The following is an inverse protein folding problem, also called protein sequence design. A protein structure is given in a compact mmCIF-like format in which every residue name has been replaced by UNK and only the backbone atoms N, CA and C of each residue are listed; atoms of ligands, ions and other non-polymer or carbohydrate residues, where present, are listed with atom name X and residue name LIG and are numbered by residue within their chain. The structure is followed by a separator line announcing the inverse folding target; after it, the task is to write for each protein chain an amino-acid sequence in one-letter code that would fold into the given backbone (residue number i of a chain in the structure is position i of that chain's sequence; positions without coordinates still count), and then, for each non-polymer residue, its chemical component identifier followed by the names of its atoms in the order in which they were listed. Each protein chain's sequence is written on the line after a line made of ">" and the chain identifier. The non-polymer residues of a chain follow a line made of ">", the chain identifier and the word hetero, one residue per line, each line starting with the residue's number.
data_IF_956580491264
#
_entry.id   IF_956580491264
#
_cell.length_a   1.000
_cell.length_b   1.000
_cell.length_c   1.000
_cell.angle_alpha   90.00
_cell.angle_beta   90.00
_cell.angle_gamma   90.00
#
_symmetry.space_group_name_H-M   'P 1'
#
loop_
_entity.id
_entity.type
_entity.pdbx_description
1 polymer ?
#
# COMPACT_ATOMS: atom_id res chain seq x y z
N UNK A 1 -18.74 -5.05 6.97
CA UNK A 1 -18.81 -3.95 7.56
C UNK A 1 -19.83 -2.86 6.85
N UNK A 2 -21.15 -2.80 7.03
CA UNK A 2 -22.04 -1.29 6.55
C UNK A 2 -21.82 -0.37 7.38
N UNK A 3 -20.68 0.52 6.27
CA UNK A 3 -20.48 1.81 6.60
C UNK A 3 -21.87 2.35 6.06
N UNK A 4 -22.22 2.08 5.58
CA UNK A 4 -23.75 2.73 4.87
C UNK A 4 -23.35 4.16 4.70
N UNK A 5 -24.84 5.09 5.31
CA UNK A 5 -24.12 6.60 4.95
C UNK A 5 -23.62 7.43 6.25
N UNK A 6 -23.00 6.72 7.15
CA UNK A 6 -22.30 7.70 8.11
C UNK A 6 -21.59 8.06 7.89
N UNK A 7 -21.12 9.67 7.84
CA UNK A 7 -20.50 10.48 7.53
C UNK A 7 -19.03 10.52 8.72
N UNK A 8 -18.00 9.83 8.32
CA UNK A 8 -16.56 9.83 9.01
C UNK A 8 -16.06 11.06 8.85
N UNK A 9 -16.27 11.97 8.72
CA UNK A 9 -15.54 13.32 8.80
C UNK A 9 -15.78 13.59 10.20
N UNK A 10 -17.43 12.97 10.78
CA UNK A 10 -17.51 13.42 12.09
C UNK A 10 -17.10 12.71 12.96
N UNK A 11 -15.86 13.17 14.50
CA UNK A 11 -15.19 12.25 14.98
C UNK A 11 -15.52 11.61 15.47
N UNK A 12 -16.79 11.62 16.39
CA UNK A 12 -17.51 10.32 16.96
C UNK A 12 -17.83 8.99 15.97
N UNK A 13 -18.16 9.40 14.70
CA UNK A 13 -18.30 8.28 14.22
C UNK A 13 -16.78 7.55 13.80
N UNK A 14 -15.80 8.32 13.51
CA UNK A 14 -14.60 7.64 13.34
C UNK A 14 -14.28 6.47 14.67
N UNK A 15 -14.33 7.71 15.53
CA UNK A 15 -13.61 6.90 16.70
C UNK A 15 -14.72 5.58 17.40
N UNK A 16 -15.65 5.65 16.86
CA UNK A 16 -16.48 4.72 16.66
C UNK A 16 -16.21 3.41 15.78
N UNK A 17 -15.83 3.35 14.96
CA UNK A 17 -14.45 2.53 14.32
C UNK A 17 -14.10 1.41 14.77
N UNK A 18 -13.30 2.26 15.84
CA UNK A 18 -12.03 1.61 16.63
C UNK A 18 -12.45 1.51 17.74
N UNK A 19 -13.73 1.41 17.94
CA UNK A 19 -14.62 1.02 19.60
C UNK A 19 -14.55 1.97 20.73
N UNK A 20 -14.67 3.26 20.49
CA UNK A 20 -14.05 4.36 20.97
C UNK A 20 -15.31 5.12 21.57
N UNK A 21 -15.41 6.02 22.21
CA UNK A 21 -16.06 6.82 22.82
C UNK A 21 -15.79 8.17 22.19
N UNK A 22 -16.42 9.39 21.77
CA UNK A 22 -16.41 10.54 20.58
C UNK A 22 -15.01 10.91 21.26
N UNK A 23 -14.57 10.91 22.61
CA UNK A 23 -13.12 12.01 23.15
C UNK A 23 -11.77 10.77 22.62
N UNK A 24 -12.32 9.96 22.40
CA UNK A 24 -11.02 8.86 21.35
C UNK A 24 -10.91 7.73 22.82
N UNK A 25 -11.53 7.76 23.81
CA UNK A 25 -11.19 6.91 25.01
C UNK A 25 -11.86 5.72 24.92
N UNK A 26 -11.63 4.49 24.94
CA UNK A 26 -11.79 2.58 24.69
C UNK A 26 -13.16 2.65 25.37
N UNK A 27 -14.09 2.40 24.89
CA UNK A 27 -15.57 1.66 25.43
C UNK A 27 -15.84 0.02 25.62
N UNK A 28 -15.55 -0.15 26.56
CA UNK A 28 -15.66 -1.79 26.45
C UNK A 28 -17.15 -2.64 25.51
N UNK A 29 -18.14 -2.01 25.61
CA UNK A 29 -19.32 -2.07 25.41
C UNK A 29 -19.22 -1.96 23.19
N UNK A 30 -18.66 -1.27 23.00
CA UNK A 30 -18.26 -1.17 21.36
C UNK A 30 -17.70 -1.93 20.92
N UNK A 31 -18.36 -2.93 19.59
CA UNK A 31 -16.89 -3.55 19.66
C UNK A 31 -15.66 -2.69 18.32
N UNK A 32 -14.60 -2.94 18.40
CA UNK A 32 -13.63 -3.11 17.28
C UNK A 32 -14.32 -3.37 15.91
N UNK A 33 -14.27 -2.31 15.44
CA UNK A 33 -14.91 -2.57 13.63
C UNK A 33 -13.82 -2.42 12.99
N UNK A 34 -12.85 -1.51 13.15
CA UNK A 34 -11.21 -2.19 12.54
C UNK A 34 -10.09 -1.20 13.19
N UNK A 35 -9.25 -1.99 12.20
CA UNK A 35 -7.59 -1.38 12.62
C UNK A 35 -7.26 -0.54 11.64
N UNK A 36 -7.50 0.99 11.98
CA UNK A 36 -7.46 1.79 11.23
C UNK A 36 -5.82 2.45 11.36
N UNK A 37 -4.74 2.03 12.03
CA UNK A 37 -3.14 2.08 11.59
C UNK A 37 -2.86 0.41 10.95
N UNK A 38 -3.33 -0.62 10.52
CA UNK A 38 -3.32 -1.34 9.57
C UNK A 38 -3.94 -0.90 8.18
N UNK A 39 -5.08 -0.34 8.10
CA UNK A 39 -5.83 0.26 6.92
C UNK A 39 -5.35 1.00 6.50
N UNK A 40 -3.95 1.89 7.18
CA UNK A 40 -3.42 3.22 6.95
C UNK A 40 -2.06 2.68 6.18
N UNK A 41 -1.33 1.66 6.82
CA UNK A 41 -0.20 0.39 6.54
C UNK A 41 -0.59 0.06 5.14
N UNK A 42 -1.69 -0.68 5.06
CA UNK A 42 -1.65 -1.15 3.83
C UNK A 42 -2.25 -0.56 2.65
N UNK A 43 -2.58 1.06 2.62
CA UNK A 43 -3.08 1.39 1.80
C UNK A 43 -1.67 2.44 1.18
N UNK A 44 -1.19 2.48 2.08
CA UNK A 44 0.74 3.18 1.40
C UNK A 44 1.37 2.44 1.09
N UNK A 45 1.21 0.64 1.22
CA UNK A 45 2.12 -0.11 0.69
C UNK A 45 1.34 0.01 -0.84
N UNK A 46 0.02 -0.21 -0.76
CA UNK A 46 -0.28 -0.15 -2.54
C UNK A 46 -0.28 0.80 -3.36
N UNK A 47 -0.21 2.01 -2.51
CA UNK A 47 -0.02 2.86 -3.39
C UNK A 47 1.65 3.06 -4.09
N UNK A 48 2.52 3.18 -2.93
CA UNK A 48 3.65 3.26 -3.30
C UNK A 48 4.17 1.80 -4.08
N UNK A 49 3.61 0.66 -3.84
CA UNK A 49 3.91 -0.37 -5.14
C UNK A 49 3.26 0.02 -6.46
N UNK A 50 1.79 0.75 -6.41
CA UNK A 50 1.43 0.43 -7.94
C UNK A 50 0.64 0.06 -7.93
N UNK A 51 0.52 -1.47 -7.23
CA UNK A 51 -0.67 -2.69 -7.69
C UNK A 51 -1.35 -2.04 -8.80
N UNK A 52 -1.63 -3.38 -9.99
CA UNK A 52 -2.42 -2.56 -11.03
C UNK A 52 -3.86 -3.19 -10.77
N UNK A 53 -3.77 -4.43 -10.09
CA UNK A 53 -5.64 -5.57 -10.43
C UNK A 53 -6.30 -4.99 -9.21
N UNK A 54 -5.66 -4.38 -7.50
CA UNK A 54 -6.12 -3.62 -6.74
C UNK A 54 -7.25 -2.51 -7.29
N UNK A 55 -7.61 -2.21 -6.52
CA UNK A 55 -8.25 -2.85 -5.54
C UNK A 55 -9.88 -3.46 -5.80
N UNK A 56 -10.14 -3.88 -6.71
CA UNK A 56 -11.26 -4.92 -7.10
C UNK A 56 -10.60 -6.58 -6.75
N UNK A 57 -9.50 -6.62 -6.52
CA UNK A 57 -9.13 -7.85 -6.42
C UNK A 57 -8.27 -8.01 -5.37
N UNK A 58 -7.44 -9.47 -5.07
CA UNK A 58 -5.93 -9.35 -4.34
C UNK A 58 -6.02 -8.68 -3.48
N UNK A 59 -6.73 -8.95 -2.59
CA UNK A 59 -7.15 -8.38 -0.85
C UNK A 59 -7.80 -9.52 -0.54
N UNK A 60 -7.17 -9.58 0.91
CA UNK A 60 -8.16 -10.53 1.94
C UNK A 60 -8.30 -9.52 3.45
N UNK A 61 -9.35 -10.08 4.18
CA UNK A 61 -9.87 -9.14 5.45
C UNK A 61 -9.77 -10.12 6.08
N UNK A 62 -9.42 -10.05 7.40
CA UNK A 62 -9.04 -11.07 8.67
C UNK A 62 -9.52 -10.34 9.64
N UNK A 63 -10.46 -10.90 10.83
CA UNK A 63 -11.49 -10.42 12.06
C UNK A 63 -11.37 -11.35 12.78
N UNK A 64 -10.74 -11.41 14.39
CA UNK A 64 -10.62 -12.74 15.03
C UNK A 64 -12.14 -12.34 15.72
N UNK A 65 -12.87 -13.62 15.96
CA UNK A 65 -14.70 -13.85 15.76
C UNK A 65 -14.47 -14.19 17.31
N UNK A 66 -13.34 -14.64 18.17
CA UNK A 66 -14.03 -14.90 19.84
C UNK A 66 -12.67 -13.87 20.47
N UNK A 67 -13.31 -13.68 21.85
CA UNK A 67 -12.22 -12.46 22.63
C UNK A 67 -12.11 -11.26 22.35
N UNK A 68 -11.58 -10.42 22.37
CA UNK A 68 -10.96 -8.95 22.06
C UNK A 68 -10.39 -9.15 20.68
N UNK A 69 -11.22 -8.39 19.88
CA UNK A 69 -10.44 -8.30 18.47
C UNK A 69 -10.35 -6.46 18.02
N UNK A 70 -9.36 -7.03 17.78
CA UNK A 70 -8.91 -5.31 17.28
C UNK A 70 -9.14 -5.10 15.67
N UNK A 71 -10.42 -5.66 15.28
CA UNK A 71 -11.28 -5.08 14.16
C UNK A 71 -10.20 -5.51 12.87
N UNK A 72 -11.41 -5.40 11.66
CA UNK A 72 -11.01 -5.97 10.15
C UNK A 72 -9.33 -5.51 10.50
N UNK A 73 -8.55 -6.49 9.55
CA UNK A 73 -7.39 -6.33 9.28
C UNK A 73 -7.40 -6.52 8.07
N UNK A 74 -6.47 -5.90 6.89
CA UNK A 74 -6.15 -6.11 5.41
C UNK A 74 -4.49 -6.44 5.08
N UNK A 75 -4.84 -7.81 4.14
CA UNK A 75 -3.61 -8.35 3.89
C UNK A 75 -3.82 -8.26 2.63
N UNK A 76 -1.96 -7.79 2.31
CA UNK A 76 -1.70 -7.48 0.78
C UNK A 76 -1.86 -9.06 -0.04
N UNK A 77 -2.66 -9.28 -0.91
CA UNK A 77 -2.55 -10.74 -1.83
C UNK A 77 -2.67 -10.85 -3.27
N UNK A 78 -1.65 -11.27 -3.43
CA UNK A 78 -1.48 -11.61 -5.65
C UNK A 78 -0.65 -10.89 -5.56
N UNK A 79 0.21 -9.94 -5.61
CA UNK A 79 0.52 -8.43 -5.94
C UNK A 79 2.04 -9.07 -7.20
N UNK A 80 1.81 -9.69 -7.83
CA UNK A 80 2.65 -9.94 -9.12
C UNK A 80 2.96 -8.38 -9.90
N UNK A 81 1.48 -8.13 -10.25
CA UNK A 81 1.29 -6.94 -11.14
C UNK A 81 1.05 -5.81 -10.29
N UNK A 82 2.73 -5.37 -9.59
CA UNK A 82 2.61 -4.58 -8.92
C UNK A 82 4.53 -4.11 -9.04
N UNK A 83 5.04 -3.02 -8.74
CA UNK A 83 6.66 -2.59 -8.78
C UNK A 83 7.07 -2.50 -10.23
N UNK A 84 6.29 -2.30 -11.01
CA UNK A 84 6.89 -2.61 -12.34
C UNK A 84 6.72 -1.77 -13.08
N UNK A 85 6.29 0.11 -12.77
CA UNK A 85 6.48 1.31 -13.48
C UNK A 85 6.35 1.97 -12.69
N UNK A 86 6.78 3.33 -13.45
CA UNK A 86 7.38 4.40 -12.72
C UNK A 86 5.52 5.35 -12.94
N UNK A 87 4.60 4.95 -13.87
CA UNK A 87 3.64 5.85 -14.14
C UNK A 87 2.55 4.74 -14.23
N UNK A 88 2.14 4.20 -13.20
CA UNK A 88 1.05 3.84 -13.04
C UNK A 88 -0.04 4.45 -12.94
N UNK A 89 -1.27 3.99 -13.48
CA UNK A 89 -2.93 4.61 -13.66
C UNK A 89 -3.43 4.51 -11.92
N UNK A 90 -3.04 3.41 -11.24
CA UNK A 90 -3.70 2.94 -10.12
C UNK A 90 -3.06 4.14 -8.81
N UNK A 91 -2.09 4.62 -8.42
CA UNK A 91 -1.55 5.45 -7.70
C UNK A 91 -2.15 6.55 -7.50
N UNK A 92 -3.42 6.83 -8.22
CA UNK A 92 -3.94 8.21 -7.89
C UNK A 92 -4.31 7.65 -6.72
N UNK A 93 -4.05 8.71 -5.38
CA UNK A 93 -4.61 8.55 -3.97
C UNK A 93 -5.88 8.81 -4.24
N UNK A 94 -6.75 9.46 -4.75
CA UNK A 94 -7.61 10.29 -4.60
C UNK A 94 -9.16 9.82 -5.17
N UNK A 95 -9.18 10.23 -6.52
CA UNK A 95 -10.69 9.95 -6.87
C UNK A 95 -11.14 8.62 -7.85
N UNK A 96 -10.18 8.14 -7.68
CA UNK A 96 -10.29 6.06 -8.28
C UNK A 96 -11.34 5.59 -7.22
N UNK A 97 -11.09 5.82 -6.10
CA UNK A 97 -11.24 4.22 -4.91
C UNK A 97 -12.45 4.79 -4.18
N UNK A 98 -12.99 6.66 -4.42
CA UNK A 98 -13.85 6.53 -4.18
C UNK A 98 -15.44 6.81 -4.93
N UNK A 99 -14.97 5.76 -5.82
CA UNK A 99 -15.79 5.30 -6.86
C UNK A 99 -17.19 4.36 -6.36
N UNK A 100 -18.27 4.57 -6.93
CA UNK A 100 -18.97 3.86 -6.78
C UNK A 100 -18.95 2.36 -6.39
N UNK A 101 -18.02 2.22 -7.83
CA UNK A 101 -17.46 0.49 -7.82
C UNK A 101 -16.92 -0.06 -7.08
N UNK A 102 -16.13 0.77 -6.12
CA UNK A 102 -15.31 0.62 -5.13
C UNK A 102 -15.98 0.09 -3.44
N UNK A 103 -17.03 0.10 -3.47
CA UNK A 103 -18.18 -0.10 -2.03
C UNK A 103 -17.36 -0.92 -1.21
N UNK A 104 -16.96 -2.42 -2.00
CA UNK A 104 -17.15 -3.56 -1.15
C UNK A 104 -15.12 -3.96 -1.06
N UNK A 105 -14.71 -3.17 -1.20
CA UNK A 105 -13.29 -2.85 -0.94
C UNK A 105 -12.35 -1.82 -0.04
N UNK A 106 -11.25 -2.24 0.00
CA UNK A 106 -10.48 -1.55 0.98
C UNK A 106 -10.57 -0.30 1.38
N UNK A 107 -10.08 0.38 -0.39
CA UNK A 107 -10.20 1.29 -0.66
C UNK A 107 -11.18 2.52 -0.66
N UNK A 108 -12.48 1.74 -0.29
CA UNK A 108 -13.59 2.30 -0.46
C UNK A 108 -13.76 3.05 1.30
N UNK A 109 -13.23 1.94 2.01
CA UNK A 109 -13.30 2.02 4.05
C UNK A 109 -12.20 3.52 3.66
N UNK A 110 -11.15 3.38 2.56
CA UNK A 110 -10.12 4.25 3.04
C UNK A 110 -10.30 5.79 3.02
N UNK A 111 -11.59 5.90 1.68
CA UNK A 111 -11.55 7.07 0.84
C UNK A 111 -12.72 7.84 1.96
N UNK A 112 -13.27 6.48 2.27
CA UNK A 112 -14.61 7.46 3.78
C UNK A 112 -13.99 7.77 4.89
N UNK A 113 -12.61 7.09 5.59
CA UNK A 113 -11.83 7.35 6.36
C UNK A 113 -10.95 8.97 6.59
N UNK A 114 -10.69 9.05 4.67
CA UNK A 114 -9.77 10.25 4.42
C UNK A 114 -10.65 11.54 4.92
N UNK A 115 -12.04 11.45 4.81
CA UNK A 115 -12.87 12.72 5.50
C UNK A 115 -12.27 13.01 6.63
N UNK A 116 -11.71 12.57 7.54
CA UNK A 116 -11.60 12.64 8.94
C UNK A 116 -10.55 13.21 9.25
N UNK A 117 -9.97 14.30 9.67
CA UNK A 117 -8.61 14.84 9.93
C UNK A 117 -8.14 14.07 10.92
N UNK A 118 -7.87 13.46 12.01
CA UNK A 118 -7.04 12.43 12.69
C UNK A 118 -7.11 11.22 11.71
N UNK A 119 -7.30 11.09 10.99
CA UNK A 119 -7.29 9.84 9.93
C UNK A 119 -6.03 10.25 8.79
N UNK A 120 -6.67 11.57 8.54
CA UNK A 120 -5.35 12.41 7.30
C UNK A 120 -3.57 12.42 8.55
N UNK A 121 -3.81 13.04 9.72
CA UNK A 121 -2.93 12.91 10.36
C UNK A 121 -1.96 11.28 10.52
N UNK A 122 -2.92 10.30 11.06
CA UNK A 122 -2.25 9.31 11.40
C UNK A 122 -1.55 8.87 9.87
N UNK A 123 -2.30 9.01 8.95
CA UNK A 123 -1.77 8.42 7.60
C UNK A 123 -0.33 9.43 7.47
N UNK A 124 0.18 10.71 8.04
CA UNK A 124 0.98 11.35 7.75
C UNK A 124 2.18 11.09 8.51
N UNK A 125 1.71 10.42 9.84
CA UNK A 125 2.77 9.95 10.28
C UNK A 125 2.92 8.55 9.93
N UNK A 126 2.02 8.11 9.24
CA UNK A 126 2.40 6.22 8.86
C UNK A 126 3.61 6.41 8.00
N UNK A 127 3.38 7.75 7.13
CA UNK A 127 4.17 7.90 5.44
C UNK A 127 5.68 7.78 6.15
N UNK A 128 5.54 9.03 7.15
CA UNK A 128 6.71 9.60 7.60
C UNK A 128 7.43 8.28 8.18
N UNK A 129 6.91 7.33 9.17
CA UNK A 129 7.31 6.22 9.88
C UNK A 129 7.91 5.05 8.74
N UNK A 130 7.32 5.35 7.25
CA UNK A 130 7.35 4.13 6.38
C UNK A 130 8.54 4.24 5.41
N UNK A 131 8.25 6.20 4.89
CA UNK A 131 8.96 6.24 3.37
C UNK A 131 10.35 6.69 4.23
N UNK A 132 10.74 7.64 5.19
CA UNK A 132 11.96 8.18 5.85
C UNK A 132 12.46 7.46 7.11
N UNK A 133 13.72 7.95 7.20
CA UNK A 133 14.91 7.35 7.90
C UNK A 133 15.00 5.77 8.07
N UNK A 134 15.08 5.21 8.50
CA UNK A 134 15.20 3.58 8.54
C UNK A 134 13.66 3.16 8.71
N UNK A 135 12.57 3.88 7.51
CA UNK A 135 11.08 2.91 7.32
C UNK A 135 11.40 1.86 6.64
N UNK A 136 10.07 1.26 6.33
CA UNK A 136 10.31 -0.30 5.94
C UNK A 136 10.07 0.19 4.59
N UNK A 137 9.81 1.21 4.07
CA UNK A 137 9.96 1.62 2.42
C UNK A 137 10.89 3.10 2.20
N UNK A 138 11.88 3.04 2.83
CA UNK A 138 13.04 3.61 2.35
C UNK A 138 13.55 3.47 1.34
N UNK A 139 14.28 4.30 0.38
CA UNK A 139 15.28 3.51 -0.44
C UNK A 139 15.97 2.65 -0.11
N UNK A 140 16.89 2.85 0.70
CA UNK A 140 18.15 1.27 1.15
C UNK A 140 17.15 0.24 1.55
N UNK A 141 16.25 0.67 2.75
CA UNK A 141 15.55 -1.04 3.10
C UNK A 141 14.85 -1.59 1.32
N UNK A 142 14.30 -0.91 0.84
CA UNK A 142 13.42 -1.14 -0.37
C UNK A 142 14.57 -2.07 -0.78
N UNK A 143 15.87 -1.38 -1.14
CA UNK A 143 16.62 -1.97 -2.57
C UNK A 143 17.56 -3.46 -1.51
N UNK A 144 17.62 -3.30 -0.25
CA UNK A 144 18.43 -4.47 0.64
C UNK A 144 17.50 -5.46 0.62
N UNK A 145 15.88 -5.12 0.92
CA UNK A 145 15.46 -6.24 0.64
C UNK A 145 15.23 -6.80 -0.57
N UNK A 146 15.26 -6.30 -1.39
CA UNK A 146 14.85 -6.71 -3.23
C UNK A 146 16.23 -7.43 -3.26
N UNK A 147 17.47 -6.93 -2.80
CA UNK A 147 18.75 -7.69 -3.72
C UNK A 147 19.01 -8.70 -2.84
N UNK A 148 18.21 -9.13 -1.45
CA UNK A 148 18.30 -9.88 -0.93
C UNK A 148 17.53 -11.27 -1.53
N UNK A 149 16.21 -11.03 -2.07
CA UNK A 149 15.36 -11.72 -2.71
C UNK A 149 15.86 -12.05 -4.32
N UNK A 150 16.49 -11.65 -5.05
CA UNK A 150 17.10 -11.57 -6.36
C UNK A 150 18.16 -12.82 -6.03
N UNK A 151 19.03 -12.48 -5.02
CA UNK A 151 20.37 -13.56 -4.50
C UNK A 151 20.22 -14.54 -3.80
N UNK A 152 18.39 -15.08 -3.67
CA UNK A 152 17.88 -16.35 -3.34
C UNK A 152 17.33 -17.40 -4.27
N UNK A 153 16.83 -16.47 -5.26
CA UNK A 153 16.66 -16.64 -6.85
C UNK A 153 17.43 -16.98 -7.87
N UNK A 154 18.82 -16.03 -8.23
CA UNK A 154 19.46 -16.02 -9.03
C UNK A 154 19.72 -16.98 -9.82
N UNK A 155 20.37 -18.04 -9.10
CA UNK A 155 20.42 -19.52 -9.87
C UNK A 155 19.48 -20.29 -10.62
N UNK A 156 18.25 -20.01 -9.80
CA UNK A 156 17.06 -21.17 -10.41
C UNK A 156 16.93 -20.04 -11.76
N UNK A 157 16.96 -18.94 -11.87
CA UNK A 157 16.63 -17.69 -12.60
C UNK A 157 17.15 -18.65 -14.40
N UNK A 158 18.20 -19.49 -14.43
CA UNK A 158 19.31 -20.09 -15.44
C UNK A 158 18.60 -21.07 -15.84
N UNK A 159 17.80 -21.62 -14.71
CA UNK A 159 16.99 -22.91 -15.33
C UNK A 159 15.48 -22.59 -15.78
N UNK A 160 14.93 -21.98 -15.46
CA UNK A 160 13.41 -20.81 -15.54
C UNK A 160 13.84 -20.28 -16.73
N UNK A 161 14.86 -19.81 -17.17
CA UNK A 161 14.86 -19.36 -18.80
C UNK A 161 14.83 -20.77 -19.45
N UNK A 162 15.92 -21.28 -19.38
CA UNK A 162 16.64 -22.55 -20.23
C UNK A 162 14.82 -23.12 -20.65
N UNK A 163 14.20 -23.23 -19.60
CA UNK A 163 12.84 -24.30 -19.91
C UNK A 163 11.46 -23.26 -20.63
N UNK A 164 11.92 -21.96 -19.84
CA UNK A 164 10.29 -21.23 -20.55
C UNK A 164 10.43 -20.02 -21.22
N UNK A 165 12.04 -19.36 -21.31
CA UNK A 165 12.64 -17.76 -22.19
C UNK A 165 11.60 -17.94 -23.32
N UNK A 166 11.68 -19.13 -23.86
CA UNK A 166 11.15 -18.84 -25.03
C UNK A 166 9.28 -18.86 -25.26
N UNK A 167 8.86 -19.09 -24.30
CA UNK A 167 7.22 -19.48 -23.99
C UNK A 167 7.08 -18.32 -24.62
N UNK A 168 7.15 -16.93 -24.71
CA UNK A 168 6.38 -15.74 -25.18
C UNK A 168 7.31 -15.09 -26.02
N UNK A 169 8.59 -15.43 -26.50
CA UNK A 169 9.26 -14.71 -27.21
C UNK A 169 10.26 -15.51 -28.29
N UNK A 170 10.03 -16.62 -28.62
CA UNK A 170 10.29 -17.75 -29.46
C UNK A 170 11.91 -17.20 -29.98
N UNK A 171 11.74 -16.22 -30.66
CA UNK A 171 13.21 -15.66 -31.52
C UNK A 171 14.02 -15.00 -30.72
N UNK A 172 13.33 -14.60 -29.17
CA UNK A 172 14.38 -13.48 -28.90
C UNK A 172 14.19 -14.16 -27.05
N UNK A 173 14.63 -15.62 -27.01
CA UNK A 173 14.21 -15.93 -25.49
C UNK A 173 14.40 -14.98 -24.17
N UNK A 174 14.06 -14.95 -23.04
CA UNK A 174 14.33 -14.00 -21.90
C UNK A 174 15.13 -14.92 -21.23
N UNK A 175 16.51 -14.23 -21.23
CA UNK A 175 17.64 -14.93 -20.49
C UNK A 175 18.20 -14.12 -19.21
N UNK A 176 18.55 -14.46 -18.20
CA UNK A 176 18.88 -14.05 -17.16
C UNK A 176 20.39 -13.02 -16.92
N UNK A 177 21.08 -13.30 -18.38
CA UNK A 177 21.92 -12.14 -18.77
C UNK A 177 21.67 -11.06 -19.07
N UNK A 178 20.30 -11.12 -19.90
CA UNK A 178 19.98 -9.77 -20.57
C UNK A 178 18.68 -9.26 -19.81
N UNK A 179 17.92 -9.90 -19.58
CA UNK A 179 16.46 -9.20 -18.97
C UNK A 179 16.31 -9.37 -17.63
N UNK A 180 16.89 -10.61 -17.00
CA UNK A 180 16.72 -10.83 -15.45
C UNK A 180 17.94 -10.04 -14.55
N UNK A 181 18.98 -9.36 -14.99
CA UNK A 181 20.29 -8.40 -14.48
C UNK A 181 19.56 -7.49 -14.99
N UNK A 182 19.23 -6.75 -16.10
CA UNK A 182 19.09 -5.65 -16.20
C UNK A 182 17.86 -4.97 -15.46
N UNK A 183 16.98 -5.60 -15.52
CA UNK A 183 15.46 -5.22 -14.71
C UNK A 183 16.02 -5.14 -13.38
N UNK A 184 16.73 -5.58 -12.64
CA UNK A 184 17.36 -5.89 -11.44
C UNK A 184 18.56 -4.45 -11.03
N UNK A 185 19.20 -4.56 -11.98
CA UNK A 185 19.94 -3.34 -12.43
C UNK A 185 18.92 -2.07 -12.14
N UNK A 186 17.95 -1.57 -13.09
CA UNK A 186 17.25 -0.76 -12.87
C UNK A 186 16.16 -0.51 -12.08
N UNK A 187 15.78 -2.01 -11.64
CA UNK A 187 15.06 -1.42 -10.10
C UNK A 187 15.88 -0.92 -9.00
N UNK A 188 17.36 -1.17 -8.75
CA UNK A 188 17.89 -0.94 -7.74
C UNK A 188 18.36 0.45 -7.95
N UNK A 189 18.79 1.01 -8.83
CA UNK A 189 19.47 2.49 -9.54
C UNK A 189 18.45 3.29 -9.82
N UNK A 190 17.25 3.21 -10.10
CA UNK A 190 16.30 4.16 -10.86
C UNK A 190 14.77 4.04 -9.88
N UNK A 191 14.25 2.74 -10.16
CA UNK A 191 13.13 2.60 -9.31
C UNK A 191 13.16 3.11 -8.19
N UNK A 192 13.48 2.53 -7.54
CA UNK A 192 13.25 2.42 -5.56
C UNK A 192 13.62 3.80 -5.81
N UNK A 193 14.41 4.74 -6.12
CA UNK A 193 14.89 6.13 -5.67
C UNK A 193 13.95 7.01 -6.20
N UNK A 194 13.41 6.63 -7.43
CA UNK A 194 12.34 7.66 -8.11
C UNK A 194 11.12 7.42 -7.47
N UNK A 195 10.53 6.28 -7.29
CA UNK A 195 9.34 5.78 -6.71
C UNK A 195 9.40 6.02 -5.63
N UNK A 196 10.05 6.79 -4.41
CA UNK A 196 9.85 7.16 -3.53
C UNK A 196 9.43 8.81 -3.51
N UNK A 197 10.09 9.76 -4.48
CA UNK A 197 10.01 11.04 -4.82
C UNK A 197 8.52 11.14 -5.42
N UNK A 198 7.88 9.82 -6.27
CA UNK A 198 6.91 9.62 -6.94
C UNK A 198 5.84 9.89 -5.92
N UNK A 199 5.61 8.62 -4.37
CA UNK A 199 5.44 8.32 -3.86
C UNK A 199 4.90 9.58 -2.73
N UNK A 200 6.04 10.31 -2.24
CA UNK A 200 5.65 11.06 -1.45
C UNK A 200 4.87 12.52 -2.14
N UNK A 201 5.28 12.91 -3.35
CA UNK A 201 4.98 13.92 -4.44
C UNK A 201 2.95 13.67 -4.69
N UNK A 202 3.15 12.14 -4.29
CA UNK A 202 1.64 11.74 -4.39
C UNK A 202 0.72 11.96 -2.99
N UNK A 203 1.41 11.78 -2.13
CA UNK A 203 0.34 11.21 -0.49
C UNK A 203 0.55 12.93 -0.60
N UNK A 204 1.70 13.92 -0.91
CA UNK A 204 1.63 15.51 -0.62
C UNK A 204 0.11 16.15 -1.52
N UNK A 205 -0.19 16.00 -2.09
CA UNK A 205 -0.94 16.18 -3.87
C UNK A 205 -2.55 15.62 -3.07
N UNK A 206 -2.52 14.36 -2.15
CA UNK A 206 -3.64 14.21 -1.75
C UNK A 206 -3.97 14.60 -0.44
N UNK A 207 -2.88 15.53 0.70
CA UNK A 207 -3.29 16.21 1.31
C UNK A 207 -3.29 15.32 2.54
N UNK A 208 -2.49 14.06 2.08
CA UNK A 208 -1.95 12.73 3.56
C UNK A 208 -0.34 13.25 3.77
N UNK A 209 0.15 13.75 3.49
CA UNK A 209 1.10 14.24 3.83
C UNK A 209 2.03 16.04 3.79
N UNK A 210 2.35 16.48 4.51
CA UNK A 210 2.45 18.06 4.87
C UNK A 210 3.58 18.17 3.72
N UNK A 211 3.61 19.18 2.70
CA UNK A 211 4.13 19.73 2.08
C UNK A 211 6.03 20.40 2.83
N UNK A 212 6.65 20.42 2.27
CA UNK A 212 8.19 20.66 2.64
C UNK A 212 8.21 21.87 3.27
N UNK A 213 8.31 21.71 4.33
CA UNK A 213 8.68 23.22 4.97
C UNK A 213 9.35 23.99 4.01
N UNK A 214 9.22 24.99 3.79
CA UNK A 214 10.04 26.53 3.03
C UNK A 214 10.79 26.64 4.42
N UNK A 215 11.87 26.11 3.72
CA UNK A 215 13.26 26.92 4.17
C UNK A 215 12.71 28.71 5.31
N UNK A 216 13.45 28.46 5.95
CA UNK A 216 13.35 30.59 6.20
C UNK A 216 13.91 31.87 4.99
#
# INVERSE_FOLDING_TARGET
>A
MALGGTDLSIDANYQRLMGNNADGTRNPSYPVLLDVTNLVDYMILHIYAGADDWPWHNWVAIRRRTGQSSGFKFLAWDQEISINSLVKRHTDTGQRYAEVNARNTPAYVYSRCRANAAFRRLFADRVQRHLFNDGALSVSNSIARYDTRIREIDRAVVAESARWGDFYRPAQPYLREAEWLGTNQWMCQVFFPSNHFIAVKRFRGARLFPPPRSDP
#
